data_IF_636955501746
#
_entry.id   IF_636955501746
#
_cell.length_a   1.000
_cell.length_b   1.000
_cell.length_c   1.000
_cell.angle_alpha   90.00
_cell.angle_beta   90.00
_cell.angle_gamma   90.00
#
_symmetry.space_group_name_H-M   'P 1'
#
loop_
_entity.id
_entity.type
_entity.pdbx_description
1 polymer ?
#
# COMPACT_ATOMS: atom_id res chain seq x y z
N UNK A 1 -15.47 -15.18 8.65
CA UNK A 1 -15.89 -14.32 9.83
C UNK A 1 -14.54 -13.15 9.27
N UNK A 2 -15.46 -11.96 9.48
CA UNK A 2 -14.85 -10.63 8.64
C UNK A 2 -14.00 -9.99 10.06
N UNK A 3 -13.46 -10.40 11.06
CA UNK A 3 -12.30 -9.92 12.13
C UNK A 3 -10.81 -10.07 11.13
N UNK A 4 -10.65 -11.47 9.83
CA UNK A 4 -9.43 -11.54 9.55
C UNK A 4 -9.04 -10.21 8.37
N UNK A 5 -9.91 -9.96 7.68
CA UNK A 5 -9.81 -8.77 6.46
C UNK A 5 -9.87 -7.67 6.75
N UNK A 6 -10.94 -7.37 7.84
CA UNK A 6 -11.33 -5.65 8.11
C UNK A 6 -10.24 -5.72 9.39
N UNK A 7 -9.90 -6.60 10.15
CA UNK A 7 -8.79 -6.04 11.48
C UNK A 7 -7.80 -6.34 11.36
N UNK A 8 -7.42 -8.00 11.09
CA UNK A 8 -6.07 -8.23 11.52
C UNK A 8 -5.31 -8.36 10.35
N UNK A 9 -5.49 -8.47 9.15
CA UNK A 9 -4.71 -8.65 7.92
C UNK A 9 -4.45 -6.60 7.89
N UNK A 10 -4.81 -5.92 7.88
CA UNK A 10 -4.59 -4.61 7.82
C UNK A 10 -3.63 -3.63 8.73
N UNK A 11 -4.24 -4.50 9.90
CA UNK A 11 -2.91 -4.38 11.54
C UNK A 11 -1.63 -4.75 11.89
N UNK A 12 -1.80 -6.13 11.74
CA UNK A 12 -0.30 -7.04 11.72
C UNK A 12 -0.14 -7.87 10.65
N UNK A 13 -0.54 -7.67 9.20
CA UNK A 13 -0.14 -7.84 7.88
C UNK A 13 -0.57 -9.07 7.64
N UNK A 14 -0.16 -10.13 6.53
CA UNK A 14 -0.46 -11.67 6.36
C UNK A 14 0.22 -12.56 7.27
N UNK A 15 1.47 -12.09 6.83
CA UNK A 15 2.45 -13.49 7.93
C UNK A 15 1.73 -13.09 9.07
N UNK A 16 2.13 -11.88 10.25
CA UNK A 16 1.69 -12.08 11.22
C UNK A 16 0.30 -12.66 11.46
N UNK A 17 -0.37 -12.66 11.10
CA UNK A 17 -1.58 -13.22 11.50
C UNK A 17 -1.75 -14.25 11.19
N UNK A 18 -1.38 -15.13 9.96
CA UNK A 18 -0.89 -15.98 9.94
C UNK A 18 -0.35 -17.15 10.76
N UNK A 19 1.01 -16.96 11.66
CA UNK A 19 1.60 -17.45 12.91
C UNK A 19 0.38 -17.24 13.90
N UNK A 20 -0.34 -15.93 14.29
CA UNK A 20 -1.24 -15.76 15.46
C UNK A 20 -2.23 -17.02 15.12
N UNK A 21 -3.00 -17.32 13.85
CA UNK A 21 -3.92 -18.17 14.10
C UNK A 21 -3.61 -19.73 14.20
N UNK A 22 -1.73 -20.01 13.85
CA UNK A 22 -1.15 -20.94 14.18
C UNK A 22 -1.11 -21.03 15.72
N UNK A 23 -0.53 -19.95 16.11
CA UNK A 23 -0.49 -19.84 17.86
C UNK A 23 -1.49 -20.42 18.18
N UNK A 24 -2.65 -19.72 17.96
CA UNK A 24 -4.08 -20.21 18.44
C UNK A 24 -4.40 -21.64 18.73
N UNK A 25 -4.26 -22.21 17.03
CA UNK A 25 -4.59 -23.72 17.50
C UNK A 25 -3.35 -24.50 17.72
N UNK A 26 -1.93 -24.25 18.23
CA UNK A 26 -1.10 -24.95 18.81
C UNK A 26 -1.46 -25.09 20.31
N UNK A 27 -1.95 -23.75 21.08
CA UNK A 27 -2.62 -23.62 22.16
C UNK A 27 -3.86 -24.47 22.64
N UNK A 28 -5.10 -24.21 21.61
CA UNK A 28 -6.06 -25.52 21.71
C UNK A 28 -5.59 -26.93 21.64
N UNK A 29 -4.47 -27.20 20.88
CA UNK A 29 -3.69 -28.86 21.07
C UNK A 29 -3.06 -28.84 22.05
N UNK A 30 -2.55 -27.70 23.22
CA UNK A 30 -1.78 -28.44 24.24
C UNK A 30 -2.99 -28.24 25.11
N UNK A 31 -3.97 -27.52 25.13
CA UNK A 31 -5.02 -27.73 26.07
C UNK A 31 -5.81 -28.72 25.94
N UNK A 32 -6.04 -29.24 25.10
CA UNK A 32 -6.98 -30.46 24.87
C UNK A 32 -6.03 -31.75 25.41
N UNK A 33 -4.66 -31.60 24.80
CA UNK A 33 -3.18 -32.59 25.52
C UNK A 33 -3.52 -32.65 26.75
N UNK A 34 -3.65 -31.31 27.72
CA UNK A 34 -3.69 -31.73 28.72
C UNK A 34 -4.75 -32.19 29.46
N UNK A 35 -6.33 -31.55 29.20
CA UNK A 35 -7.61 -32.32 29.25
C UNK A 35 -7.59 -33.59 29.50
N UNK A 36 -6.96 -34.25 27.97
CA UNK A 36 -7.49 -35.44 28.02
C UNK A 36 -6.27 -36.30 28.18
N UNK A 37 -5.17 -35.81 29.68
CA UNK A 37 -4.60 -36.42 29.84
C UNK A 37 -4.05 -38.21 29.84
N UNK A 38 -5.14 -38.44 30.48
CA UNK A 38 -5.53 -40.05 30.98
C UNK A 38 -5.64 -40.63 29.79
N UNK A 39 -6.00 -40.54 28.96
CA UNK A 39 -6.58 -41.27 27.57
C UNK A 39 -5.54 -41.37 26.81
N UNK A 40 -4.56 -40.20 27.01
CA UNK A 40 -3.50 -40.31 25.73
C UNK A 40 -2.17 -40.61 26.21
N UNK A 41 -1.74 -42.01 25.27
CA UNK A 41 -0.66 -42.19 24.92
C UNK A 41 0.24 -41.40 24.79
N UNK A 42 1.43 -41.53 25.81
CA UNK A 42 2.71 -40.36 25.24
C UNK A 42 2.67 -39.06 24.79
N UNK A 43 1.63 -38.96 26.64
CA UNK A 43 1.70 -37.22 27.17
C UNK A 43 2.58 -36.38 26.69
N UNK A 44 3.85 -37.19 27.46
CA UNK A 44 5.20 -36.31 27.71
C UNK A 44 5.60 -35.72 25.99
N UNK A 45 5.56 -36.86 25.30
CA UNK A 45 6.23 -36.52 23.38
C UNK A 45 5.22 -35.61 22.81
N UNK A 46 4.32 -36.11 23.25
CA UNK A 46 3.02 -34.55 22.47
C UNK A 46 3.02 -33.12 22.88
N UNK A 47 3.32 -33.08 24.32
CA UNK A 47 3.62 -31.77 25.20
C UNK A 47 4.48 -31.37 24.70
N UNK A 48 5.78 -32.16 24.34
CA UNK A 48 7.09 -31.59 23.73
C UNK A 48 7.15 -31.20 22.07
N UNK A 49 6.38 -31.60 20.91
CA UNK A 49 6.41 -31.68 19.94
C UNK A 49 5.11 -30.25 19.90
N UNK A 50 4.16 -30.21 20.45
CA UNK A 50 3.13 -28.95 21.03
C UNK A 50 4.33 -27.49 21.55
N UNK A 51 4.93 -27.90 22.49
CA UNK A 51 5.72 -26.93 22.52
C UNK A 51 7.28 -26.36 21.62
N UNK A 52 7.60 -26.98 20.95
CA UNK A 52 8.09 -26.81 19.84
C UNK A 52 7.63 -26.18 18.64
N UNK A 53 6.49 -26.79 18.02
CA UNK A 53 5.69 -25.93 17.45
C UNK A 53 5.44 -24.54 18.14
N UNK A 54 4.85 -23.98 19.22
CA UNK A 54 4.53 -23.21 19.61
C UNK A 54 5.68 -21.67 19.58
N UNK A 55 7.34 -22.88 19.90
CA UNK A 55 8.44 -21.64 19.70
C UNK A 55 8.83 -21.74 18.58
N UNK A 56 8.41 -22.28 17.76
CA UNK A 56 8.72 -21.93 16.24
C UNK A 56 7.96 -20.84 15.62
N UNK A 57 6.53 -21.23 15.89
CA UNK A 57 5.32 -20.36 15.71
C UNK A 57 5.95 -18.63 16.38
N UNK A 58 6.33 -18.50 17.50
CA UNK A 58 6.90 -17.12 18.29
C UNK A 58 8.19 -16.69 17.17
N UNK A 59 8.59 -17.59 17.17
CA UNK A 59 9.57 -17.05 16.81
C UNK A 59 9.44 -16.64 14.72
N UNK A 60 8.55 -17.80 13.98
CA UNK A 60 8.30 -17.05 13.08
C UNK A 60 7.25 -15.59 13.26
N UNK A 61 6.75 -15.59 14.08
CA UNK A 61 5.87 -14.27 14.20
C UNK A 61 6.74 -12.68 14.74
N UNK A 62 7.66 -13.24 14.90
CA UNK A 62 8.74 -12.33 15.71
C UNK A 62 9.84 -11.80 14.40
N UNK A 63 10.25 -13.07 13.45
CA UNK A 63 10.95 -12.85 12.13
C UNK A 63 10.10 -12.46 11.09
N UNK A 64 9.23 -12.03 11.41
CA UNK A 64 8.00 -12.36 9.95
C UNK A 64 8.49 -10.93 8.98
N UNK A 65 9.18 -9.75 9.57
CA UNK A 65 9.49 -8.37 8.90
C UNK A 65 10.56 -9.26 8.14
N UNK A 66 11.66 -10.03 8.69
CA UNK A 66 12.82 -10.01 7.98
C UNK A 66 12.58 -11.45 7.10
N UNK A 67 11.49 -11.85 7.17
CA UNK A 67 10.78 -13.02 6.23
C UNK A 67 10.53 -12.63 5.05
N UNK A 68 9.56 -11.67 5.41
CA UNK A 68 9.00 -11.01 4.16
C UNK A 68 9.88 -9.95 3.41
N UNK A 69 10.93 -9.41 3.95
CA UNK A 69 12.02 -8.86 2.89
C UNK A 69 12.76 -9.68 2.03
N UNK A 70 13.37 -10.63 3.26
CA UNK A 70 14.16 -11.66 2.06
C UNK A 70 12.99 -12.41 1.09
N UNK A 71 12.14 -12.79 1.34
CA UNK A 71 11.23 -13.06 -0.10
C UNK A 71 10.86 -12.12 -0.70
N UNK A 72 10.49 -10.69 -0.74
CA UNK A 72 10.55 -9.65 -1.64
C UNK A 72 11.48 -9.64 -2.45
N UNK A 73 12.55 -9.93 -1.92
CA UNK A 73 13.86 -9.89 -2.73
C UNK A 73 14.07 -10.86 -3.91
N UNK A 74 13.41 -12.12 -3.14
CA UNK A 74 13.06 -12.93 -4.33
C UNK A 74 12.18 -12.95 -5.84
N UNK A 75 10.88 -11.83 -5.24
CA UNK A 75 10.09 -11.63 -5.83
C UNK A 75 10.13 -10.91 -6.83
N UNK A 76 10.98 -9.74 -6.57
CA UNK A 76 11.08 -7.71 -7.48
C UNK A 76 11.93 -8.40 -8.02
N UNK A 77 13.14 -9.33 -7.93
CA UNK A 77 14.38 -9.56 -8.76
C UNK A 77 15.32 -8.34 -8.54
N UNK A 78 15.19 -7.10 -8.01
CA UNK A 78 15.35 -5.63 -7.95
C UNK A 78 15.64 -5.68 -6.60
N UNK A 79 16.77 -4.79 -6.07
CA UNK A 79 16.98 -4.08 -4.93
C UNK A 79 15.47 -3.22 -4.38
N UNK A 80 15.47 -3.83 -3.31
CA UNK A 80 14.31 -3.13 -2.61
C UNK A 80 15.14 -2.16 -1.46
N UNK A 81 14.43 -0.72 -2.41
CA UNK A 81 15.10 0.61 -1.43
C UNK A 81 14.59 0.85 -0.53
N UNK A 82 12.78 0.50 -0.53
CA UNK A 82 11.80 0.63 0.59
C UNK A 82 11.14 0.03 0.55
N UNK A 83 10.17 -0.60 1.89
CA UNK A 83 8.75 -0.87 2.09
C UNK A 83 8.12 -0.59 3.13
N UNK A 84 6.92 -0.60 3.06
CA UNK A 84 6.17 -0.17 4.20
C UNK A 84 4.64 -1.29 4.24
N UNK A 85 4.04 -1.39 4.93
CA UNK A 85 2.79 -1.99 5.34
C UNK A 85 2.10 -0.57 6.37
N UNK A 86 1.19 -0.22 5.58
CA UNK A 86 -0.02 0.56 5.73
C UNK A 86 -1.13 -0.49 5.87
N UNK A 87 -2.45 0.47 6.97
CA UNK A 87 -3.35 0.00 7.23
C UNK A 87 -3.98 -0.39 5.74
N UNK A 88 -4.20 0.39 4.70
CA UNK A 88 -4.15 0.42 2.99
C UNK A 88 -3.80 -0.72 2.13
N UNK A 89 -2.72 -0.97 2.55
CA UNK A 89 -1.56 -1.52 1.20
C UNK A 89 -0.17 -1.87 1.58
N UNK A 90 0.60 -2.57 1.07
CA UNK A 90 1.58 -2.96 1.38
C UNK A 90 2.82 -2.29 0.00
N UNK A 91 3.31 -0.81 0.31
CA UNK A 91 4.52 -0.43 -0.58
C UNK A 91 5.75 -0.97 -0.85
N UNK A 92 6.16 -0.91 -2.14
CA UNK A 92 7.64 -1.97 -2.20
C UNK A 92 8.12 -0.91 -2.84
N UNK A 93 9.16 -0.01 -2.89
CA UNK A 93 10.20 0.37 -3.88
C UNK A 93 11.28 -0.06 -4.12
N UNK A 94 11.15 -0.28 -5.61
CA UNK A 94 12.99 -1.03 -5.86
C UNK A 94 13.66 -0.43 -6.66
N UNK A 95 14.68 -0.83 -7.14
CA UNK A 95 15.64 -0.11 -7.94
C UNK A 95 16.69 -0.80 -8.52
N UNK A 96 16.34 -0.49 -10.27
CA UNK A 96 17.15 -1.65 -10.84
C UNK A 96 18.40 -0.54 -11.84
N UNK A 97 19.70 -0.27 -11.84
CA UNK A 97 20.58 0.92 -11.95
C UNK A 97 19.72 2.26 -11.69
N UNK A 98 19.17 2.74 -13.24
CA UNK A 98 18.26 4.25 -12.77
C UNK A 98 16.57 4.18 -13.01
N UNK A 99 16.33 3.10 -12.94
CA UNK A 99 15.10 2.65 -13.05
C UNK A 99 14.36 2.37 -11.53
N UNK A 100 13.34 3.04 -10.97
CA UNK A 100 12.81 3.14 -10.13
C UNK A 100 11.41 2.57 -10.00
N UNK A 101 10.76 1.56 -9.53
CA UNK A 101 9.53 0.67 -9.68
C UNK A 101 8.94 0.57 -8.58
N UNK A 102 7.53 1.33 -8.80
CA UNK A 102 6.52 1.23 -7.38
C UNK A 102 5.45 -0.20 -7.77
N UNK A 103 5.59 -0.80 -6.58
CA UNK A 103 4.15 -2.31 -6.32
C UNK A 103 3.78 -1.63 -4.97
N UNK A 104 2.69 -1.45 -5.19
CA UNK A 104 1.31 -1.89 -4.38
C UNK A 104 0.51 -3.04 -4.10
N UNK A 105 0.63 -3.65 -3.49
CA UNK A 105 0.11 -4.95 -3.04
C UNK A 105 0.64 -6.07 -3.83
N UNK A 106 2.15 -5.62 -4.35
CA UNK A 106 2.74 -6.72 -5.24
C UNK A 106 2.59 -6.33 -6.56
N UNK A 107 1.53 -5.37 -7.31
CA UNK A 107 1.17 -5.43 -8.51
C UNK A 107 2.07 -4.07 -8.97
N UNK A 108 3.11 -3.48 -10.00
CA UNK A 108 3.51 -2.74 -10.88
C UNK A 108 2.86 -1.26 -10.68
N UNK A 109 2.92 -0.57 -10.05
CA UNK A 109 2.26 0.67 -10.58
C UNK A 109 2.81 1.22 -11.89
N UNK A 110 3.91 2.12 -11.52
CA UNK A 110 4.99 2.83 -12.35
C UNK A 110 6.61 2.11 -12.80
N UNK A 111 6.84 2.05 -13.63
CA UNK A 111 8.43 2.15 -13.84
C UNK A 111 8.86 3.82 -14.37
N UNK A 112 9.96 4.76 -13.31
CA UNK A 112 10.32 6.00 -13.69
C UNK A 112 10.41 6.20 -14.88
N UNK A 113 10.77 4.89 -16.10
CA UNK A 113 11.21 5.35 -17.32
C UNK A 113 10.58 5.19 -18.30
N UNK A 114 9.25 4.98 -18.08
CA UNK A 114 8.17 4.74 -18.70
C UNK A 114 6.68 5.48 -18.23
N UNK A 115 6.62 5.97 -16.86
CA UNK A 115 5.51 6.28 -16.13
C UNK A 115 5.05 7.42 -17.13
N UNK A 116 5.82 8.69 -17.46
CA UNK A 116 5.36 9.99 -18.15
C UNK A 116 4.02 9.56 -19.48
N UNK A 117 4.17 8.08 -19.74
CA UNK A 117 3.40 8.06 -21.33
C UNK A 117 1.98 7.94 -20.68
N UNK A 118 1.96 6.88 -19.59
CA UNK A 118 0.59 7.04 -18.45
C UNK A 118 0.29 8.43 -18.59
N UNK A 119 0.74 9.34 -17.53
CA UNK A 119 -0.07 10.38 -17.18
C UNK A 119 0.21 11.57 -18.24
N UNK A 120 1.14 11.63 -18.97
CA UNK A 120 0.81 12.47 -20.33
C UNK A 120 -0.56 12.04 -20.72
N UNK A 121 -0.92 10.55 -21.11
CA UNK A 121 -2.14 10.20 -21.82
C UNK A 121 -3.27 10.32 -20.86
N UNK A 122 -3.34 10.65 -19.56
CA UNK A 122 -4.38 10.79 -18.75
C UNK A 122 -4.82 12.09 -18.30
N UNK A 123 -3.23 12.85 -18.83
CA UNK A 123 -4.29 14.38 -18.51
C UNK A 123 -4.32 15.02 -19.37
N UNK A 124 -3.40 15.31 -20.39
CA UNK A 124 -3.20 16.37 -21.59
C UNK A 124 -4.29 16.41 -22.42
N UNK A 125 -4.71 14.88 -22.64
CA UNK A 125 -6.25 14.92 -24.05
C UNK A 125 -7.25 15.53 -23.41
N UNK A 126 -7.39 15.78 -22.09
CA UNK A 126 -8.33 16.06 -21.34
C UNK A 126 -8.81 17.12 -21.05
N UNK A 127 -6.89 17.91 -20.50
CA UNK A 127 -7.10 19.27 -20.20
C UNK A 127 -7.10 20.14 -21.37
N UNK A 128 -6.62 19.95 -22.20
CA UNK A 128 -6.58 20.37 -23.51
C UNK A 128 -7.87 20.80 -24.29
N UNK A 129 -8.78 19.83 -24.01
CA UNK A 129 -10.30 19.64 -24.44
C UNK A 129 -10.78 20.89 -23.38
N UNK A 130 -10.07 21.33 -22.33
CA UNK A 130 -11.08 21.86 -21.41
C UNK A 130 -10.26 23.54 -20.97
N UNK A 131 -10.22 24.45 -22.43
CA UNK A 131 -9.46 25.69 -22.08
C UNK A 131 -9.56 26.53 -20.80
N UNK A 132 -10.36 26.31 -20.30
CA UNK A 132 -11.13 27.22 -19.47
C UNK A 132 -10.63 26.52 -18.03
N UNK A 133 -10.52 25.16 -18.16
CA UNK A 133 -10.51 24.67 -16.52
C UNK A 133 -9.83 25.39 -15.71
N UNK A 134 -10.08 25.86 -14.69
CA UNK A 134 -9.52 26.47 -13.16
C UNK A 134 -9.35 25.52 -12.32
N UNK A 135 -10.26 24.68 -12.12
CA UNK A 135 -10.23 23.42 -10.96
C UNK A 135 -10.35 22.24 -11.22
N UNK A 136 -9.09 21.57 -11.11
CA UNK A 136 -9.03 20.19 -11.16
C UNK A 136 -9.17 18.95 -9.34
N UNK A 137 -10.10 18.39 -9.65
CA UNK A 137 -10.10 17.27 -8.91
C UNK A 137 -9.39 15.81 -9.24
N UNK A 138 -8.20 15.36 -8.78
CA UNK A 138 -7.88 13.82 -8.52
C UNK A 138 -8.07 13.09 -8.30
N UNK A 139 -8.43 12.29 -7.72
CA UNK A 139 -9.48 10.68 -7.13
C UNK A 139 -7.63 10.01 -7.28
N UNK A 140 -7.05 9.81 -5.69
CA UNK A 140 -6.39 8.57 -6.24
C UNK A 140 -4.70 9.06 -6.41
N UNK A 141 -3.72 8.48 -7.24
CA UNK A 141 -2.56 9.47 -7.35
C UNK A 141 -1.70 10.06 -6.67
N UNK A 142 -1.65 9.29 -5.39
CA UNK A 142 -0.39 9.73 -4.04
C UNK A 142 0.77 9.63 -4.66
N UNK A 143 0.94 9.59 -5.56
CA UNK A 143 2.67 9.47 -6.06
C UNK A 143 3.01 11.20 -6.44
N UNK A 144 1.49 11.52 -6.47
CA UNK A 144 1.95 12.88 -7.04
C UNK A 144 2.17 13.02 -9.19
N UNK A 145 2.26 11.93 -9.79
CA UNK A 145 2.72 12.59 -10.99
C UNK A 145 1.82 12.98 -11.97
N UNK A 146 0.89 12.55 -11.72
CA UNK A 146 -0.73 12.86 -12.46
C UNK A 146 -0.87 14.20 -12.49
N UNK A 147 -0.50 15.41 -10.95
CA UNK A 147 -0.46 16.30 -10.34
C UNK A 147 0.85 16.65 -11.03
N UNK A 148 1.84 16.18 -11.13
CA UNK A 148 2.83 16.93 -11.80
C UNK A 148 2.65 17.74 -13.44
N UNK A 149 1.77 16.64 -13.69
CA UNK A 149 1.11 16.88 -15.59
C UNK A 149 0.17 18.30 -15.55
N UNK A 150 -0.66 17.79 -14.29
CA UNK A 150 -1.85 18.91 -14.66
C UNK A 150 -1.04 19.93 -14.39
N UNK A 151 -0.11 20.16 -13.55
CA UNK A 151 0.68 21.96 -13.22
C UNK A 151 1.62 22.20 -14.41
N UNK A 152 1.80 21.61 -15.45
CA UNK A 152 2.19 22.00 -16.70
C UNK A 152 1.31 23.35 -17.44
N UNK A 153 -0.11 22.90 -17.10
CA UNK A 153 -0.87 23.80 -17.70
C UNK A 153 -1.68 24.97 -16.72
N UNK A 154 -1.04 26.29 -17.42
CA UNK A 154 -1.08 27.47 -16.56
C UNK A 154 -1.98 27.77 -16.35
N UNK A 155 -3.22 27.61 -17.00
CA UNK A 155 -4.33 28.05 -16.26
C UNK A 155 -5.23 27.46 -15.10
N UNK A 156 -4.76 26.15 -15.03
CA UNK A 156 -4.90 25.85 -13.65
C UNK A 156 -4.88 26.71 -12.60
N UNK A 157 -5.22 26.97 -11.62
CA UNK A 157 -6.00 27.75 -10.19
C UNK A 157 -5.46 26.75 -9.19
N UNK A 158 -6.27 25.72 -9.30
CA UNK A 158 -6.33 24.83 -8.16
C UNK A 158 -6.41 23.22 -8.75
N UNK A 159 -5.52 22.41 -7.66
CA UNK A 159 -6.37 20.70 -8.14
C UNK A 159 -5.90 20.36 -6.64
N UNK A 160 -6.86 19.50 -6.23
CA UNK A 160 -7.40 19.40 -4.86
C UNK A 160 -6.67 17.31 -5.53
N UNK A 161 -5.91 16.73 -4.68
CA UNK A 161 -5.60 15.60 -4.84
C UNK A 161 -6.57 14.76 -3.72
N UNK A 162 -6.90 13.69 -3.84
CA UNK A 162 -7.44 12.92 -2.33
C UNK A 162 -7.01 11.23 -2.51
N UNK A 163 -6.12 11.11 -1.63
CA UNK A 163 -5.83 9.74 -1.99
C UNK A 163 -5.56 9.28 -0.34
N UNK A 164 -6.07 7.93 -0.58
CA UNK A 164 -6.39 7.15 0.76
C UNK A 164 -5.30 7.28 1.39
N UNK A 165 -4.20 6.53 1.08
CA UNK A 165 -3.29 5.97 1.45
C UNK A 165 -2.16 7.74 2.50
N UNK A 166 -2.21 8.14 3.95
CA UNK A 166 -1.36 9.08 3.91
C UNK A 166 0.42 8.69 3.77
N UNK A 167 1.00 7.54 3.84
CA UNK A 167 2.25 7.20 3.35
C UNK A 167 2.60 7.31 2.26
N UNK A 168 1.69 7.28 1.28
CA UNK A 168 1.88 7.55 0.08
C UNK A 168 2.14 8.76 -0.50
N UNK A 169 1.54 9.54 0.07
CA UNK A 169 1.65 10.88 -0.20
C UNK A 169 2.56 11.63 0.91
N UNK A 170 2.97 10.95 1.85
CA UNK A 170 4.17 11.24 2.83
C UNK A 170 5.45 10.92 2.00
N UNK A 171 5.35 9.76 1.62
CA UNK A 171 6.58 9.14 0.71
C UNK A 171 7.13 9.86 -0.39
N UNK A 172 6.34 10.53 -1.26
CA UNK A 172 5.94 11.26 -2.32
C UNK A 172 6.65 12.79 -2.31
N UNK A 173 6.18 13.19 -0.94
CA UNK A 173 6.55 14.56 -0.39
C UNK A 173 7.76 14.71 0.12
N UNK A 174 8.33 13.50 0.62
CA UNK A 174 9.65 13.33 1.41
C UNK A 174 10.86 12.84 0.84
N UNK A 175 10.82 11.86 0.23
CA UNK A 175 12.24 11.04 -0.55
C UNK A 175 12.67 11.97 -1.60
N UNK A 176 14.11 12.16 -1.72
CA UNK A 176 14.15 13.37 -2.15
C UNK A 176 14.17 12.45 -4.29
N UNK A 177 14.85 11.60 -4.28
CA UNK A 177 14.82 10.56 -5.67
C UNK A 177 13.11 10.95 -6.09
N UNK A 178 12.13 10.86 -5.50
CA UNK A 178 10.60 10.74 -5.79
C UNK A 178 10.10 12.37 -5.46
N UNK A 179 10.38 12.76 -5.04
CA UNK A 179 10.36 14.41 -5.24
C UNK A 179 10.82 14.92 -6.59
N UNK A 180 12.04 14.53 -6.98
CA UNK A 180 12.51 14.47 -8.00
C UNK A 180 11.68 14.15 -9.48
N UNK A 181 11.02 13.09 -8.98
CA UNK A 181 10.49 12.37 -10.07
C UNK A 181 9.22 13.10 -10.41
N UNK A 182 8.27 13.30 -9.13
CA UNK A 182 7.36 14.32 -9.23
C UNK A 182 7.57 15.58 -9.69
N UNK A 183 8.61 16.39 -9.60
CA UNK A 183 8.91 17.57 -9.45
C UNK A 183 8.81 18.29 -8.18
N UNK A 184 8.66 17.95 -7.21
CA UNK A 184 7.64 18.51 -6.06
C UNK A 184 6.01 18.77 -6.51
N UNK A 185 5.53 18.36 -6.79
CA UNK A 185 4.13 18.36 -7.54
C UNK A 185 2.98 18.74 -5.71
N UNK A 186 3.42 17.80 -5.29
CA UNK A 186 2.65 17.50 -3.72
C UNK A 186 2.79 18.56 -3.58
N UNK A 187 4.00 20.05 -3.27
CA UNK A 187 4.14 21.00 -2.54
C UNK A 187 3.86 22.55 -3.48
N UNK A 188 3.24 22.01 -4.41
CA UNK A 188 2.92 23.36 -5.40
C UNK A 188 1.87 24.25 -4.82
N UNK A 189 1.99 25.28 -4.24
CA UNK A 189 0.98 25.95 -3.66
C UNK A 189 -1.01 26.01 -4.38
N UNK A 190 -0.22 25.48 -5.36
CA UNK A 190 -1.98 25.46 -6.38
C UNK A 190 -2.53 24.17 -5.64
N UNK A 191 -1.83 22.94 -5.13
CA UNK A 191 -2.11 21.88 -4.79
C UNK A 191 -2.75 21.68 -3.22
N UNK A 192 -3.68 20.58 -3.29
CA UNK A 192 -4.29 20.79 -1.76
C UNK A 192 -4.22 18.71 -2.05
N UNK A 193 -3.59 19.14 -1.26
CA UNK A 193 -3.62 16.99 -1.04
C UNK A 193 -4.78 16.71 0.56
N UNK A 194 -5.56 15.69 0.27
CA UNK A 194 -5.90 15.39 1.56
C UNK A 194 -5.28 13.97 1.29
N UNK A 195 -6.09 13.33 2.47
CA UNK A 195 -5.84 12.20 3.02
C UNK A 195 -7.19 11.36 3.44
N UNK A 196 -7.85 10.55 2.86
CA UNK A 196 -9.10 10.25 2.63
C UNK A 196 -9.72 9.25 1.81
N UNK A 197 -10.71 8.70 2.34
CA UNK A 197 -10.99 7.97 0.84
C UNK A 197 -12.64 8.34 0.25
N UNK A 198 -12.26 8.50 -1.18
CA UNK A 198 -12.58 9.24 -1.98
C UNK A 198 -14.11 9.49 -2.53
N UNK A 199 -14.48 8.10 -1.69
CA UNK A 199 -16.25 7.67 -1.74
C UNK A 199 -16.48 8.86 -0.86
N UNK A 200 -15.62 8.79 0.40
CA UNK A 200 -16.54 9.20 1.76
C UNK A 200 -16.36 10.76 1.89
N UNK A 201 -14.91 11.56 0.78
CA UNK A 201 -14.75 12.52 0.77
C UNK A 201 -15.99 13.31 -0.23
N UNK A 202 -15.84 12.46 -1.31
CA UNK A 202 -17.33 13.06 -2.36
C UNK A 202 -18.56 13.16 -1.72
N UNK A 203 -19.14 12.47 -0.58
CA UNK A 203 -20.07 12.40 -0.28
C UNK A 203 -20.07 13.74 1.15
N UNK A 204 -18.96 14.50 1.24
CA UNK A 204 -19.17 15.10 2.38
C UNK A 204 -18.82 16.80 1.51
N UNK A 205 -18.43 16.68 0.37
CA UNK A 205 -17.89 17.75 -0.02
C UNK A 205 -18.65 18.14 -1.25
N UNK A 206 -19.16 19.90 -1.12
CA UNK A 206 -19.67 20.54 -2.02
C UNK A 206 -18.79 21.55 -2.98
N UNK A 207 -17.93 20.98 -2.86
CA UNK A 207 -17.03 21.82 -4.03
C UNK A 207 -16.96 21.58 -5.73
N UNK A 208 -17.56 22.39 -6.23
CA UNK A 208 -17.41 21.88 -8.28
C UNK A 208 -16.04 22.16 -8.80
N UNK A 209 -15.70 21.53 -9.37
CA UNK A 209 -14.52 20.83 -10.11
C UNK A 209 -15.11 21.52 -11.75
N UNK A 210 -13.97 21.27 -12.48
CA UNK A 210 -14.59 21.64 -13.91
C UNK A 210 -13.62 20.36 -14.71
N UNK A 211 -12.90 19.55 -14.34
CA UNK A 211 -12.59 18.31 -14.45
C UNK A 211 -12.02 17.18 -13.11
N UNK A 212 -12.91 15.93 -13.12
CA UNK A 212 -11.92 14.99 -12.37
C UNK A 212 -11.39 13.83 -13.05
N UNK A 213 -10.03 13.87 -12.35
CA UNK A 213 -8.83 12.93 -12.74
C UNK A 213 -9.17 11.26 -11.84
N UNK A 214 -9.21 10.19 -12.69
CA UNK A 214 -9.57 8.93 -11.62
C UNK A 214 -8.04 8.23 -11.81
N UNK A 215 -7.44 8.21 -10.94
CA UNK A 215 -5.77 7.70 -11.10
C UNK A 215 -5.83 7.03 -10.05
N UNK A 216 -7.05 6.12 -10.00
CA UNK A 216 -6.49 4.69 -8.68
C UNK A 216 -5.82 3.47 -9.72
N UNK A 217 -5.22 2.58 -8.44
CA UNK A 217 -4.41 1.07 -9.22
C UNK A 217 -5.47 0.39 -9.63
N UNK A 218 -5.36 -0.64 -10.43
CA UNK A 218 -6.12 -1.49 -11.70
C UNK A 218 -7.02 -2.46 -10.88
N UNK A 219 -7.98 -2.24 -11.29
CA UNK A 219 -9.22 -3.27 -10.10
C UNK A 219 -8.79 -5.31 -10.29
N UNK A 220 -7.47 -5.10 -10.63
CA UNK A 220 -6.99 -6.63 -10.95
C UNK A 220 -6.59 -7.34 -9.47
N UNK A 221 -6.72 -6.56 -8.04
CA UNK A 221 -6.95 -6.99 -6.82
C UNK A 221 -8.49 -7.03 -6.30
N UNK A 222 -8.59 -8.14 -5.70
CA UNK A 222 -9.95 -8.17 -4.43
C UNK A 222 -8.99 -7.86 -3.15
N UNK A 223 -8.72 -6.42 -3.19
CA UNK A 223 -8.63 -5.27 -2.16
C UNK A 223 -9.75 -5.10 -1.02
#
# INVERSE_FOLDING_TARGET
SLIFPLVLAPRLGLLRTSFLFGLLNAFVALWTTHLFRDEIRNVRGKLMRASLVIGLLIAGFALSERITHWAEHGVYGDETIYSETTPYQRIVLTQWHDDMRLYLNGNLQFSSRDEHRYHEALIHPAIEALPWAKRVLVLGGGDGLAVRELLKHRNLERITLVDLDPAMTKLFSTSAPLVKLNQGALMDPRVQVINDDAVRWLESNADVYDAIVVDFPDPTNFG
#
